data_IF_639667970527
#
_entry.id   IF_639667970527
#
_cell.length_a   1.000
_cell.length_b   1.000
_cell.length_c   1.000
_cell.angle_alpha   90.00
_cell.angle_beta   90.00
_cell.angle_gamma   90.00
#
_symmetry.space_group_name_H-M   'P 1'
#
loop_
_entity.id
_entity.type
_entity.pdbx_description
1 polymer ?
#
# COMPACT_ATOMS: atom_id res chain seq x y z
N UNK A 1 -11.06 61.90 -63.87
CA UNK A 1 -9.99 60.43 -63.80
C UNK A 1 -9.44 61.03 -62.37
N UNK A 2 -10.18 60.94 -61.10
CA UNK A 2 -9.89 60.96 -59.56
C UNK A 2 -9.89 59.77 -58.30
N UNK A 3 -11.32 59.36 -58.74
CA UNK A 3 -11.86 58.50 -58.18
C UNK A 3 -11.54 57.01 -58.56
N UNK A 4 -10.84 56.48 -59.52
CA UNK A 4 -10.40 55.23 -59.69
C UNK A 4 -9.42 54.99 -59.26
N UNK A 5 -8.58 56.05 -58.42
CA UNK A 5 -7.18 55.72 -57.97
C UNK A 5 -7.18 55.85 -56.85
N UNK A 6 -8.05 56.25 -56.26
CA UNK A 6 -8.79 56.38 -54.21
C UNK A 6 -8.82 54.99 -54.44
N UNK A 7 -9.80 54.35 -55.08
CA UNK A 7 -10.59 52.95 -54.67
C UNK A 7 -9.06 52.09 -55.17
N UNK A 8 -8.53 51.64 -55.95
CA UNK A 8 -6.83 51.11 -56.15
C UNK A 8 -6.14 51.11 -54.99
N UNK A 9 -6.00 52.73 -54.58
CA UNK A 9 -4.74 52.78 -53.50
C UNK A 9 -5.97 51.73 -51.78
N UNK A 10 -7.33 51.79 -51.85
CA UNK A 10 -7.92 51.34 -50.86
C UNK A 10 -7.57 49.79 -51.04
N UNK A 11 -7.78 49.40 -52.45
CA UNK A 11 -8.08 47.74 -52.41
C UNK A 11 -6.28 47.10 -51.90
N UNK A 12 -5.63 48.08 -51.94
CA UNK A 12 -3.82 48.05 -51.95
C UNK A 12 -2.99 48.03 -50.68
N UNK A 13 -4.27 49.15 -49.92
CA UNK A 13 -4.02 48.95 -48.47
C UNK A 13 -4.80 48.35 -47.75
N UNK A 14 -5.61 47.94 -48.24
CA UNK A 14 -6.57 46.77 -47.25
C UNK A 14 -6.23 45.80 -47.27
N UNK A 15 -5.33 44.66 -48.64
CA UNK A 15 -4.02 43.87 -48.93
C UNK A 15 -3.32 44.02 -48.04
N UNK A 16 -2.64 45.31 -48.12
CA UNK A 16 -1.34 45.38 -47.11
C UNK A 16 -1.79 45.28 -45.29
N UNK A 17 -2.39 45.62 -45.13
CA UNK A 17 -3.19 45.69 -44.03
C UNK A 17 -3.72 44.37 -43.62
N UNK A 18 -4.35 43.54 -44.12
CA UNK A 18 -4.31 42.30 -44.02
C UNK A 18 -3.50 41.13 -44.18
N UNK A 19 -2.12 41.51 -44.99
CA UNK A 19 -1.11 41.25 -44.73
C UNK A 19 -0.25 40.93 -43.47
N UNK A 20 -0.33 42.05 -42.90
CA UNK A 20 0.50 43.14 -41.84
C UNK A 20 -0.38 42.14 -40.58
N UNK A 21 -1.83 42.26 -40.84
CA UNK A 21 -2.07 41.49 -39.59
C UNK A 21 -2.08 39.88 -39.21
N UNK A 22 -2.00 39.62 -40.53
CA UNK A 22 -1.63 38.11 -40.67
C UNK A 22 -0.63 37.59 -40.03
N UNK A 23 0.67 38.37 -40.27
CA UNK A 23 2.37 38.43 -39.91
C UNK A 23 2.64 38.76 -38.62
N UNK A 24 1.70 39.09 -37.90
CA UNK A 24 1.05 40.07 -36.28
C UNK A 24 0.35 38.58 -35.67
N UNK A 25 -0.46 37.89 -35.56
CA UNK A 25 -0.83 36.88 -35.65
C UNK A 25 -0.20 35.59 -35.50
N UNK A 26 0.33 35.57 -36.98
CA UNK A 26 1.34 34.40 -36.60
C UNK A 26 3.00 35.10 -36.00
N UNK A 27 3.22 36.00 -35.80
CA UNK A 27 4.10 36.18 -35.19
C UNK A 27 3.74 36.03 -33.46
N UNK A 28 2.78 35.97 -33.20
CA UNK A 28 2.23 36.09 -31.75
C UNK A 28 1.75 34.71 -31.21
N UNK A 29 1.43 33.78 -32.15
CA UNK A 29 1.20 32.60 -31.99
C UNK A 29 2.22 31.40 -31.81
N UNK A 30 3.57 31.91 -32.77
CA UNK A 30 4.65 31.39 -32.43
C UNK A 30 5.35 31.73 -30.91
N UNK A 31 4.94 32.65 -30.52
CA UNK A 31 6.03 33.26 -29.21
C UNK A 31 5.13 32.99 -27.70
N UNK A 32 3.82 32.00 -28.27
CA UNK A 32 3.64 31.52 -26.91
C UNK A 32 3.92 30.35 -26.35
N UNK A 33 5.01 29.40 -27.48
CA UNK A 33 5.30 28.26 -26.37
C UNK A 33 6.32 28.26 -25.60
N UNK A 34 6.47 28.75 -24.56
CA UNK A 34 7.42 29.25 -23.49
C UNK A 34 6.79 27.44 -22.55
N UNK A 35 8.05 26.53 -23.23
CA UNK A 35 8.12 25.69 -22.39
C UNK A 35 7.54 25.25 -21.00
N UNK A 36 6.82 24.08 -21.10
CA UNK A 36 6.51 23.06 -20.40
C UNK A 36 7.67 21.81 -20.47
N UNK A 37 8.49 22.08 -19.65
CA UNK A 37 9.86 21.39 -19.02
C UNK A 37 9.76 19.89 -19.01
N UNK A 38 10.39 18.76 -19.48
CA UNK A 38 9.62 17.72 -20.68
C UNK A 38 8.78 16.79 -19.86
N UNK A 39 7.93 16.23 -20.39
CA UNK A 39 7.38 15.10 -19.60
C UNK A 39 8.30 14.77 -19.07
N UNK A 40 7.79 13.99 -18.10
CA UNK A 40 8.34 13.23 -16.71
C UNK A 40 8.58 12.42 -17.38
N UNK A 41 9.74 12.02 -17.59
CA UNK A 41 10.46 10.48 -17.38
C UNK A 41 9.39 9.45 -16.80
N UNK A 42 8.81 8.46 -17.38
CA UNK A 42 8.36 7.41 -16.76
C UNK A 42 9.49 6.80 -16.01
N UNK A 43 9.50 7.42 -14.91
CA UNK A 43 10.27 6.58 -13.92
C UNK A 43 9.85 5.09 -14.01
N UNK A 44 9.26 4.45 -14.61
CA UNK A 44 9.36 3.00 -13.95
C UNK A 44 9.15 3.00 -12.39
N UNK A 45 8.28 2.93 -12.01
CA UNK A 45 8.08 3.30 -10.65
C UNK A 45 8.73 1.90 -10.22
N UNK A 46 9.58 1.41 -10.44
CA UNK A 46 10.30 0.43 -10.39
C UNK A 46 9.09 -0.19 -8.48
N UNK A 47 8.25 -1.27 -8.76
CA UNK A 47 7.64 -1.64 -7.31
C UNK A 47 8.84 -2.02 -6.50
N UNK A 48 8.90 -1.44 -5.41
CA UNK A 48 10.16 -2.10 -4.15
C UNK A 48 10.53 -3.19 -4.46
N UNK A 49 11.48 -3.40 -4.78
CA UNK A 49 12.51 -4.61 -5.29
C UNK A 49 12.10 -5.41 -3.17
N UNK A 50 11.48 -6.40 -3.66
CA UNK A 50 10.30 -7.15 -2.53
C UNK A 50 11.79 -7.64 -1.72
N UNK A 51 12.13 -6.88 -0.48
CA UNK A 51 13.32 -7.47 0.58
C UNK A 51 12.57 -8.99 0.66
N UNK A 52 13.66 -9.85 0.66
CA UNK A 52 13.42 -11.22 1.19
C UNK A 52 13.54 -11.11 2.89
N UNK A 53 12.59 -11.28 3.10
CA UNK A 53 12.64 -11.35 4.59
C UNK A 53 13.15 -13.17 5.01
N UNK A 54 13.92 -13.25 5.87
CA UNK A 54 14.70 -14.86 6.20
C UNK A 54 13.93 -15.46 7.06
N UNK A 55 13.51 -16.40 7.12
CA UNK A 55 12.53 -17.35 7.97
C UNK A 55 13.43 -17.54 9.40
N UNK A 56 12.68 -18.04 10.28
CA UNK A 56 13.37 -17.98 11.53
C UNK A 56 13.76 -19.54 11.55
N UNK A 57 14.99 -20.16 12.43
CA UNK A 57 15.04 -21.37 12.75
C UNK A 57 14.64 -22.41 13.19
N UNK A 58 14.53 -23.10 13.10
CA UNK A 58 13.55 -24.66 13.33
C UNK A 58 13.69 -25.00 14.79
N UNK A 59 14.55 -24.05 15.49
CA UNK A 59 14.51 -24.52 16.82
C UNK A 59 12.88 -23.49 17.37
N UNK A 60 12.65 -22.47 16.34
CA UNK A 60 11.03 -21.18 16.80
C UNK A 60 10.12 -22.60 16.61
N UNK A 61 9.21 -22.62 17.75
CA UNK A 61 8.34 -23.73 17.35
C UNK A 61 6.79 -22.90 17.65
N UNK A 62 5.99 -22.74 16.79
CA UNK A 62 4.35 -21.84 17.11
C UNK A 62 3.36 -22.78 16.94
N UNK A 63 2.53 -22.28 18.11
CA UNK A 63 1.53 -22.92 18.16
C UNK A 63 0.02 -22.04 18.31
N UNK A 64 -1.34 -22.91 18.05
CA UNK A 64 -2.42 -21.81 17.89
C UNK A 64 -3.28 -22.51 18.37
N UNK A 65 -4.12 -22.70 19.49
CA UNK A 65 -5.38 -23.13 20.11
C UNK A 65 -6.31 -21.77 20.35
N UNK A 66 -7.45 -22.38 19.79
CA UNK A 66 -8.89 -22.17 20.15
C UNK A 66 -9.50 -22.17 20.94
N UNK A 67 -10.60 -21.46 21.95
CA UNK A 67 -11.28 -21.90 22.28
C UNK A 67 -12.40 -22.59 21.89
N UNK A 68 -13.18 -23.22 22.79
CA UNK A 68 -13.85 -24.21 22.56
C UNK A 68 -15.19 -24.04 21.86
N UNK A 69 -15.48 -22.34 21.67
CA UNK A 69 -16.32 -21.42 20.93
C UNK A 69 -15.71 -20.83 20.26
N UNK A 70 -14.58 -21.00 19.51
CA UNK A 70 -13.93 -20.94 18.38
C UNK A 70 -14.03 -19.18 17.95
N UNK A 71 -14.35 -18.77 19.31
CA UNK A 71 -14.20 -17.34 19.55
C UNK A 71 -12.65 -16.08 19.86
N UNK A 72 -12.23 -16.72 20.47
CA UNK A 72 -10.47 -16.54 20.54
C UNK A 72 -9.88 -17.58 20.33
N UNK A 73 -8.39 -16.98 20.34
CA UNK A 73 -6.84 -17.97 19.91
C UNK A 73 -5.89 -17.14 21.08
N UNK A 74 -5.18 -18.83 21.30
CA UNK A 74 -3.69 -18.40 21.87
C UNK A 74 -2.68 -18.62 21.66
N UNK A 75 -2.28 -17.84 20.88
CA UNK A 75 -0.86 -17.91 20.53
C UNK A 75 1.06 -18.09 20.99
N UNK A 76 1.25 -19.69 21.07
CA UNK A 76 2.80 -19.80 21.72
C UNK A 76 3.33 -19.97 21.04
N UNK A 77 4.33 -19.24 21.50
CA UNK A 77 5.85 -19.26 20.54
C UNK A 77 6.51 -19.30 21.22
N UNK A 78 7.75 -20.75 21.20
CA UNK A 78 8.74 -21.46 21.87
C UNK A 78 10.55 -21.03 20.61
N UNK A 79 11.07 -21.03 21.51
CA UNK A 79 12.51 -20.84 21.15
C UNK A 79 12.53 -19.37 20.07
N UNK A 80 12.15 -18.64 20.88
CA UNK A 80 11.92 -16.80 20.20
C UNK A 80 13.67 -16.47 20.19
N UNK A 81 14.12 -16.49 18.67
CA UNK A 81 15.54 -15.67 18.81
C UNK A 81 16.22 -14.87 19.62
N UNK A 82 17.33 -14.87 20.23
CA UNK A 82 18.26 -14.24 20.83
C UNK A 82 17.89 -12.69 20.05
N UNK A 83 17.88 -11.85 21.17
CA UNK A 83 17.93 -10.09 20.65
C UNK A 83 16.58 -9.93 20.06
N UNK A 84 15.64 -11.04 20.46
CA UNK A 84 14.36 -10.43 19.37
C UNK A 84 13.63 -9.43 20.65
N UNK A 85 13.29 -8.42 19.53
CA UNK A 85 12.48 -7.43 20.74
C UNK A 85 10.89 -7.42 21.02
N UNK A 86 10.40 -7.39 19.84
CA UNK A 86 8.98 -7.43 19.56
C UNK A 86 9.04 -8.53 18.68
N UNK A 87 7.56 -9.31 18.54
CA UNK A 87 6.90 -10.00 17.33
C UNK A 87 5.92 -9.39 17.09
N UNK A 88 5.66 -9.18 15.46
CA UNK A 88 4.25 -8.48 14.77
C UNK A 88 3.75 -10.03 14.62
N UNK A 89 2.30 -10.14 14.75
CA UNK A 89 1.82 -10.82 14.42
C UNK A 89 0.46 -10.43 13.71
N UNK A 90 0.45 -11.34 12.33
CA UNK A 90 -1.76 -11.31 11.45
C UNK A 90 -1.57 -12.69 11.43
N UNK A 91 -2.99 -13.02 11.83
CA UNK A 91 -3.94 -13.76 11.60
C UNK A 91 -4.96 -13.51 10.54
N UNK A 92 -4.87 -14.04 9.35
CA UNK A 92 -6.26 -14.00 8.60
C UNK A 92 -6.62 -15.11 7.79
N UNK A 93 -8.03 -15.30 8.48
CA UNK A 93 -8.73 -16.52 8.45
C UNK A 93 -10.26 -16.41 7.60
N UNK A 94 -11.15 -16.98 7.30
CA UNK A 94 -12.25 -17.35 6.87
C UNK A 94 -13.87 -17.26 7.64
N UNK A 95 -14.64 -16.31 7.69
CA UNK A 95 -15.37 -15.98 8.49
C UNK A 95 -17.19 -16.99 7.43
N UNK A 96 -17.68 -17.00 8.11
CA UNK A 96 -18.92 -17.20 7.68
C UNK A 96 -19.74 -16.49 6.30
N UNK A 97 -19.86 -17.23 5.23
CA UNK A 97 -19.69 -16.87 4.12
C UNK A 97 -19.00 -16.46 3.42
N UNK A 98 -17.58 -17.33 3.65
CA UNK A 98 -16.37 -16.86 2.65
C UNK A 98 -16.18 -15.36 2.81
N UNK A 99 -16.09 -14.89 4.08
CA UNK A 99 -15.86 -13.04 4.39
C UNK A 99 -14.41 -13.11 5.22
N UNK A 100 -13.60 -12.53 4.27
CA UNK A 100 -12.20 -12.96 4.78
C UNK A 100 -11.92 -11.69 6.11
N UNK A 101 -11.06 -12.19 7.25
CA UNK A 101 -11.07 -11.40 8.27
C UNK A 101 -9.88 -11.48 8.49
N UNK A 102 -9.14 -10.55 10.07
CA UNK A 102 -7.97 -11.02 10.30
C UNK A 102 -7.48 -10.09 11.39
N UNK A 103 -6.53 -10.51 12.26
CA UNK A 103 -6.51 -9.58 13.14
C UNK A 103 -5.10 -9.28 13.28
N UNK A 104 -4.70 -8.42 13.50
CA UNK A 104 -2.88 -8.03 13.70
C UNK A 104 -3.08 -7.21 14.92
N UNK A 105 -1.41 -7.89 15.82
CA UNK A 105 -0.92 -7.05 16.64
C UNK A 105 0.80 -7.11 16.97
N UNK A 106 1.38 -6.98 18.23
CA UNK A 106 2.71 -7.21 18.46
C UNK A 106 2.46 -7.87 20.12
N UNK A 107 3.48 -8.55 19.67
CA UNK A 107 4.06 -9.27 21.61
C UNK A 107 5.38 -8.59 21.76
N UNK A 108 5.38 -7.88 22.65
CA UNK A 108 6.94 -7.54 23.35
C UNK A 108 7.75 -8.94 23.94
N UNK A 109 8.65 -9.14 23.30
CA UNK A 109 9.84 -10.43 24.06
C UNK A 109 9.94 -10.45 25.34
N UNK A 110 10.37 -8.92 25.30
CA UNK A 110 11.56 -9.00 26.70
C UNK A 110 12.89 -9.73 27.34
N UNK A 111 13.35 -10.41 26.03
CA UNK A 111 14.05 -11.06 26.33
C UNK A 111 13.66 -12.59 26.86
N UNK A 112 12.53 -12.97 26.91
CA UNK A 112 11.77 -13.80 26.76
C UNK A 112 12.33 -15.40 26.03
N UNK A 113 12.65 -16.85 26.33
CA UNK A 113 12.67 -17.76 25.19
C UNK A 113 11.14 -18.28 24.55
N UNK A 114 10.25 -17.84 25.28
CA UNK A 114 8.86 -18.13 25.44
C UNK A 114 7.65 -16.77 25.64
N UNK A 115 7.40 -16.51 24.48
CA UNK A 115 5.63 -16.27 24.77
C UNK A 115 4.40 -16.47 24.53
N UNK A 116 3.84 -16.20 25.72
CA UNK A 116 1.66 -16.34 25.32
C UNK A 116 1.30 -15.44 25.04
N UNK A 117 0.50 -15.42 23.77
CA UNK A 117 -0.66 -14.20 24.01
C UNK A 117 -2.33 -14.95 23.68
N UNK A 118 -2.28 -14.98 25.13
CA UNK A 118 -4.28 -15.31 24.70
C UNK A 118 -4.98 -14.11 24.51
N UNK A 119 -6.06 -15.09 24.37
CA UNK A 119 -7.79 -13.90 24.43
C UNK A 119 -7.20 -13.18 23.14
N UNK A 120 -6.80 -13.43 21.84
CA UNK A 120 -7.03 -12.56 20.58
C UNK A 120 -7.98 -12.87 19.85
N UNK A 121 -8.89 -12.07 20.11
CA UNK A 121 -10.38 -12.48 19.87
C UNK A 121 -10.73 -12.21 18.18
N UNK A 122 -11.53 -13.36 17.49
CA UNK A 122 -11.95 -13.65 15.92
C UNK A 122 -13.43 -12.89 16.22
N UNK A 123 -13.04 -11.91 15.97
CA UNK A 123 -14.16 -10.84 15.66
C UNK A 123 -14.34 -9.44 15.22
N UNK A 124 -15.12 -8.63 16.04
CA UNK A 124 -14.40 -6.73 16.15
C UNK A 124 -15.52 -6.78 17.57
N UNK A 125 -14.49 -6.12 18.24
CA UNK A 125 -14.86 -5.11 19.35
C UNK A 125 -15.00 -3.46 19.28
N UNK A 126 -16.57 -3.39 19.88
CA UNK A 126 -16.51 -1.69 20.15
C UNK A 126 -16.88 -2.20 21.49
N UNK A 127 -16.21 -0.39 22.09
CA UNK A 127 -16.84 -0.36 23.41
C UNK A 127 -16.36 -0.92 24.63
N UNK A 128 -16.38 -1.89 24.08
CA UNK A 128 -16.13 -3.08 25.15
C UNK A 128 -16.84 -4.22 25.08
N UNK A 129 -17.88 -4.17 24.19
CA UNK A 129 -18.62 -4.89 23.55
C UNK A 129 -18.20 -5.95 22.10
N UNK A 130 -17.75 -6.98 22.37
CA UNK A 130 -17.27 -8.28 21.03
C UNK A 130 -18.50 -8.50 20.35
N UNK A 131 -18.65 -8.57 18.66
CA UNK A 131 -19.06 -9.05 18.39
C UNK A 131 -18.08 -10.50 17.32
N UNK A 132 -18.08 -11.52 17.81
CA UNK A 132 -17.59 -13.00 16.98
C UNK A 132 -17.93 -13.48 15.63
N UNK A 133 -17.02 -13.66 15.33
CA UNK A 133 -17.32 -14.42 13.94
C UNK A 133 -17.36 -15.62 14.02
N UNK A 134 -18.24 -16.79 13.04
CA UNK A 134 -18.48 -17.96 13.03
C UNK A 134 -17.97 -18.14 11.86
N UNK A 135 -18.03 -19.72 11.89
CA UNK A 135 -17.57 -20.24 11.04
C UNK A 135 -16.12 -20.74 10.52
N UNK A 136 -15.00 -20.47 11.56
CA UNK A 136 -13.64 -20.26 11.23
C UNK A 136 -13.36 -21.57 11.61
N UNK A 137 -12.60 -21.71 10.53
CA UNK A 137 -12.10 -23.58 10.67
C UNK A 137 -10.20 -23.43 10.27
N UNK A 138 -9.82 -22.62 9.50
CA UNK A 138 -8.66 -22.28 10.02
C UNK A 138 -8.08 -21.25 10.11
N UNK A 139 -7.12 -20.74 10.30
CA UNK A 139 -6.17 -19.28 10.42
C UNK A 139 -5.22 -19.45 10.02
N UNK A 140 -4.23 -18.89 9.50
CA UNK A 140 -3.48 -18.32 8.61
C UNK A 140 -2.29 -17.63 9.27
N UNK A 141 -1.31 -18.09 10.20
CA UNK A 141 -0.59 -17.19 11.10
C UNK A 141 0.55 -16.92 9.87
N UNK A 142 1.09 -15.17 10.19
CA UNK A 142 1.98 -14.73 9.64
C UNK A 142 2.72 -13.94 11.13
N UNK A 143 4.09 -14.06 11.48
CA UNK A 143 4.74 -13.62 12.50
C UNK A 143 5.88 -13.11 11.49
N UNK A 144 6.54 -11.61 12.18
CA UNK A 144 7.39 -11.08 12.30
C UNK A 144 8.40 -10.57 13.27
N UNK A 145 9.56 -11.55 13.37
CA UNK A 145 10.35 -11.16 14.41
C UNK A 145 11.23 -10.47 14.29
N UNK A 146 11.30 -8.96 15.06
CA UNK A 146 11.83 -8.19 14.72
C UNK A 146 13.26 -7.71 16.29
N UNK A 147 14.48 -7.69 15.38
CA UNK A 147 15.69 -7.66 16.71
C UNK A 147 16.57 -7.55 16.31
N UNK A 148 17.64 -7.33 16.39
CA UNK A 148 19.32 -6.63 16.62
C UNK A 148 19.56 -7.40 15.06
N UNK A 149 19.20 -8.19 15.01
CA UNK A 149 19.57 -9.51 13.83
C UNK A 149 18.93 -8.76 11.97
N UNK A 150 18.07 -8.19 12.49
CA UNK A 150 17.16 -7.38 11.82
C UNK A 150 15.77 -8.13 12.26
N UNK A 151 14.89 -8.39 10.68
CA UNK A 151 13.72 -9.23 10.77
C UNK A 151 13.64 -10.58 10.11
N UNK A 152 13.05 -11.66 10.92
CA UNK A 152 12.83 -12.76 10.47
C UNK A 152 11.67 -13.16 9.94
N UNK A 153 10.92 -13.84 9.43
CA UNK A 153 9.52 -14.30 9.06
C UNK A 153 9.35 -15.86 9.39
N UNK A 154 8.01 -15.90 10.21
CA UNK A 154 7.53 -17.18 10.39
C UNK A 154 5.83 -17.17 9.12
N UNK A 155 5.48 -18.19 8.70
CA UNK A 155 4.18 -18.51 8.33
C UNK A 155 3.74 -19.96 8.13
N UNK A 156 2.54 -20.71 8.84
CA UNK A 156 1.75 -21.12 9.23
C UNK A 156 0.32 -21.48 9.24
N UNK A 157 -0.52 -21.91 8.21
CA UNK A 157 -2.12 -22.50 8.46
C UNK A 157 -2.09 -23.36 9.54
N UNK A 158 -3.20 -22.87 10.86
CA UNK A 158 -3.76 -23.94 11.68
C UNK A 158 -5.14 -24.25 11.66
N UNK A 159 -5.69 -25.31 11.63
CA UNK A 159 -6.70 -26.30 11.81
C UNK A 159 -6.72 -25.86 13.24
N UNK A 160 -8.53 -25.26 13.46
CA UNK A 160 -8.99 -25.34 15.14
C UNK A 160 -10.00 -25.29 15.21
#
# INVERSE_FOLDING_TARGET
MKILNQILQSKKILVSVVIVLMLIVGFFLIKSNKKVSPSKTQTEELLPESEIIPTVGSSTTVDLKADRLKREVSLTIKGVPESTNNIEYEMSYLADGNLPKGVIGTVEVDGKTEVEKTGITLGTCSSGACVYDKGVKSIKVALKFNGEYGSRSFEKEFEI
#
